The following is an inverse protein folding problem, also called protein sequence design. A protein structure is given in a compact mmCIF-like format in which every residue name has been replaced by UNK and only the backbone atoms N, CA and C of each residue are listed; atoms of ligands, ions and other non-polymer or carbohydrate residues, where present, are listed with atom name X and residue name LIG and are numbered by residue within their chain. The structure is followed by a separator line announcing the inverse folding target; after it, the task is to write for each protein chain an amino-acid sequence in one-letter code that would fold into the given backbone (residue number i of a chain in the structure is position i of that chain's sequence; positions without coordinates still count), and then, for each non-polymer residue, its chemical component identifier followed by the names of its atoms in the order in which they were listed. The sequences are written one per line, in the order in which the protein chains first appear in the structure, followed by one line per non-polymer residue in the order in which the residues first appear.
data_IF_589187293462
#
_entry.id   IF_589187293462
#
_cell.length_a   1.000
_cell.length_b   1.000
_cell.length_c   1.000
_cell.angle_alpha   90.00
_cell.angle_beta   90.00
_cell.angle_gamma   90.00
#
_symmetry.space_group_name_H-M   'P 1'
#
loop_
_entity.id
_entity.type
_entity.pdbx_description
1 polymer ?
#
# COMPACT_ATOMS: atom_id res chain seq x y z
N UNK A 1 20.22 -6.66 -3.80
CA UNK A 1 20.36 -5.98 -2.73
C UNK A 1 19.06 -4.85 -2.31
N UNK A 2 19.23 -4.06 -3.50
CA UNK A 2 17.95 -2.65 -3.02
C UNK A 2 16.32 -3.35 -2.99
N UNK A 3 16.26 -4.48 -3.57
CA UNK A 3 14.65 -5.33 -3.22
C UNK A 3 14.81 -5.37 -1.78
N UNK A 4 15.65 -5.77 -0.66
CA UNK A 4 15.62 -5.83 0.35
C UNK A 4 15.41 -4.55 0.99
N UNK A 5 15.99 -3.72 1.04
CA UNK A 5 16.36 -2.39 0.93
C UNK A 5 14.63 -1.54 0.80
N UNK A 6 14.17 -2.33 -0.12
CA UNK A 6 12.87 -1.50 -0.49
C UNK A 6 11.82 -1.92 0.60
N UNK A 7 11.79 -3.20 0.80
CA UNK A 7 11.16 -4.20 1.73
C UNK A 7 11.16 -3.66 3.25
N UNK A 8 12.30 -3.38 3.60
CA UNK A 8 12.76 -2.53 4.18
C UNK A 8 11.94 -1.28 4.37
N UNK A 9 12.20 -0.56 3.79
CA UNK A 9 11.10 0.98 3.57
C UNK A 9 9.75 0.85 3.60
N UNK A 10 8.82 0.37 2.64
CA UNK A 10 7.88 -0.26 2.57
C UNK A 10 7.01 -0.95 4.07
N UNK A 11 7.65 -1.85 4.20
CA UNK A 11 8.24 -2.51 5.74
C UNK A 11 7.81 -1.53 6.57
N UNK A 12 9.24 -0.56 6.94
CA UNK A 12 8.89 0.45 7.90
C UNK A 12 8.03 1.43 7.29
N UNK A 13 7.40 2.22 6.23
CA UNK A 13 6.52 2.85 6.19
C UNK A 13 4.76 2.35 6.58
N UNK A 14 4.69 1.37 6.13
CA UNK A 14 3.52 0.41 6.88
C UNK A 14 3.35 0.08 8.52
N UNK A 15 4.51 -0.36 8.62
CA UNK A 15 4.80 0.00 10.03
C UNK A 15 4.83 0.87 10.73
N UNK A 16 5.17 2.32 10.10
CA UNK A 16 5.24 3.31 10.77
C UNK A 16 3.68 4.08 10.36
N UNK A 17 3.39 3.51 9.52
CA UNK A 17 1.98 3.96 9.45
C UNK A 17 0.91 2.81 10.45
N UNK A 18 1.89 1.77 10.73
CA UNK A 18 1.38 0.65 12.27
C UNK A 18 1.60 1.22 13.29
N UNK A 19 2.92 1.81 13.58
CA UNK A 19 3.49 2.90 14.97
C UNK A 19 3.53 4.36 15.01
N UNK A 20 3.61 4.90 14.09
CA UNK A 20 3.81 6.25 14.12
C UNK A 20 2.32 6.71 14.44
N UNK A 21 1.35 6.47 14.56
CA UNK A 21 0.15 6.48 15.54
C UNK A 21 0.68 6.32 16.99
N UNK A 22 2.02 6.32 17.41
CA UNK A 22 2.27 6.90 18.59
C UNK A 22 1.43 5.69 19.61
N UNK A 23 1.30 4.68 19.76
CA UNK A 23 -0.26 4.36 20.04
C UNK A 23 0.36 3.59 21.20
N UNK A 24 0.38 3.89 22.50
CA UNK A 24 -0.15 3.33 23.95
C UNK A 24 -1.84 3.02 23.95
N UNK A 25 -2.11 3.47 23.02
CA UNK A 25 -3.27 2.80 22.22
C UNK A 25 -3.78 2.07 21.09
N UNK A 26 -3.54 1.42 20.87
CA UNK A 26 -3.96 0.50 19.48
C UNK A 26 -4.74 -0.30 20.37
N UNK A 27 -6.06 0.46 20.73
CA UNK A 27 -7.39 -0.10 21.29
C UNK A 27 -8.75 -0.73 20.30
N UNK A 28 -8.57 -0.41 18.62
CA UNK A 28 -9.21 -1.11 18.14
C UNK A 28 -8.52 -1.33 16.98
N UNK A 29 -8.77 -3.07 16.77
CA UNK A 29 -8.09 -3.74 15.07
C UNK A 29 -9.30 -3.31 13.93
N UNK A 30 -9.89 -2.62 14.29
CA UNK A 30 -11.33 -2.38 13.02
C UNK A 30 -10.84 -0.72 12.27
N UNK A 31 -10.78 -0.81 10.92
CA UNK A 31 -11.00 0.55 9.97
C UNK A 31 -11.95 1.33 10.27
N UNK A 32 -11.89 2.58 10.49
CA UNK A 32 -13.09 3.49 10.17
C UNK A 32 -14.20 3.12 9.57
N UNK A 33 -14.24 2.19 8.65
CA UNK A 33 -15.07 1.72 7.99
C UNK A 33 -16.03 0.93 8.29
N UNK A 34 -15.90 -0.19 9.37
CA UNK A 34 -16.04 -1.20 10.26
C UNK A 34 -15.68 -2.31 10.04
N UNK A 35 -14.81 -2.33 8.87
CA UNK A 35 -13.90 -3.73 8.91
C UNK A 35 -12.71 -4.12 9.87
N UNK A 36 -12.26 -5.22 10.05
CA UNK A 36 -10.99 -5.45 9.90
C UNK A 36 -9.78 -4.77 9.79
N UNK A 37 -8.80 -4.05 9.92
CA UNK A 37 -7.54 -3.40 9.58
C UNK A 37 -6.36 -4.38 9.11
N UNK A 38 -6.76 -4.79 8.09
CA UNK A 38 -5.61 -5.71 7.25
C UNK A 38 -4.74 -5.12 6.19
N UNK A 39 -3.84 -5.38 5.48
CA UNK A 39 -3.19 -5.00 4.53
C UNK A 39 -4.31 -5.14 3.16
N UNK A 40 -4.46 -6.26 2.89
CA UNK A 40 -6.01 -6.73 2.04
C UNK A 40 -7.03 -5.31 2.11
N UNK A 41 -7.58 -5.01 3.14
CA UNK A 41 -8.45 -4.20 3.65
C UNK A 41 -8.38 -2.97 3.12
N UNK A 42 -6.54 -2.62 3.74
CA UNK A 42 -6.14 -0.99 3.72
C UNK A 42 -6.06 -1.01 2.21
N UNK A 43 -4.88 -1.64 1.03
CA UNK A 43 -4.64 -1.61 -0.37
C UNK A 43 -5.62 -2.04 -1.04
N UNK A 44 -6.46 -2.47 -0.74
CA UNK A 44 -7.59 -3.63 -2.06
C UNK A 44 -8.88 -3.17 -1.66
N UNK A 45 -9.67 -3.30 -0.33
CA UNK A 45 -10.86 -3.13 0.12
C UNK A 45 -11.62 -2.21 0.71
N UNK A 46 -11.01 -1.37 1.00
CA UNK A 46 -11.17 -0.28 2.09
C UNK A 46 -12.29 0.83 1.19
N UNK A 47 -13.53 1.11 1.32
CA UNK A 47 -14.56 1.68 0.70
C UNK A 47 -14.51 3.13 1.10
N UNK A 48 -13.60 3.39 2.03
CA UNK A 48 -13.11 5.04 2.53
C UNK A 48 -11.64 5.71 1.51
N UNK A 49 -10.85 4.55 0.56
CA UNK A 49 -10.03 4.51 0.08
C UNK A 49 -10.02 4.28 -1.37
N UNK A 50 -11.24 4.56 -2.08
CA UNK A 50 -11.50 4.44 -3.33
C UNK A 50 -11.01 5.03 -4.68
N UNK A 51 -11.11 6.26 -4.33
CA UNK A 51 -10.23 7.41 -4.98
C UNK A 51 -9.08 7.18 -4.80
N UNK A 52 -7.85 7.02 -3.85
CA UNK A 52 -6.67 6.86 -3.53
C UNK A 52 -5.95 5.65 -4.24
N UNK A 53 -6.79 4.68 -4.25
CA UNK A 53 -6.90 3.53 -4.97
C UNK A 53 -7.45 3.50 -6.62
N UNK A 54 -7.83 3.65 -6.96
CA UNK A 54 -8.24 4.30 -8.65
C UNK A 54 -6.71 5.40 -9.07
N UNK A 55 -6.46 5.76 -7.98
CA UNK A 55 -4.70 6.52 -8.59
C UNK A 55 -4.38 5.82 -8.59
N UNK A 56 -3.70 4.78 -7.63
CA UNK A 56 -2.69 3.98 -7.57
C UNK A 56 -2.73 2.76 -8.92
N UNK A 57 -3.86 2.33 -9.22
CA UNK A 57 -4.33 1.70 -10.36
C UNK A 57 -4.04 2.16 -11.56
N UNK A 58 -4.31 3.22 -11.41
CA UNK A 58 -4.10 4.51 -13.11
C UNK A 58 -2.46 4.30 -13.43
N UNK A 59 -1.83 4.42 -12.04
CA UNK A 59 -0.29 5.02 -11.98
C UNK A 59 0.30 3.40 -12.57
N UNK A 60 -0.08 2.41 -12.39
CA UNK A 60 -0.06 0.60 -12.61
C UNK A 60 0.10 0.51 -14.16
N UNK A 61 -1.18 1.11 -14.77
CA UNK A 61 -1.74 1.20 -16.09
C UNK A 61 -0.80 1.55 -16.95
N UNK A 62 -0.09 3.05 -16.28
CA UNK A 62 0.90 3.70 -17.32
C UNK A 62 2.50 3.23 -17.35
N UNK A 63 2.67 2.19 -16.83
CA UNK A 63 3.85 1.64 -16.04
C UNK A 63 3.87 0.24 -16.31
N UNK A 64 3.02 -0.24 -17.70
CA UNK A 64 2.62 -1.79 -17.99
C UNK A 64 3.06 -2.99 -16.23
N UNK A 65 3.15 -2.06 -15.15
CA UNK A 65 2.80 -3.18 -13.99
C UNK A 65 1.37 -3.65 -14.20
N UNK A 66 0.14 -3.23 -14.57
CA UNK A 66 -0.96 -3.70 -14.41
C UNK A 66 -0.97 -5.37 -15.28
N UNK A 67 -0.65 -5.51 -15.93
CA UNK A 67 -0.48 -6.99 -16.40
C UNK A 67 -0.07 -7.70 -15.56
N UNK A 68 1.01 -7.63 -14.94
CA UNK A 68 1.72 -8.32 -13.97
C UNK A 68 0.49 -8.32 -12.73
N UNK A 69 0.35 -7.39 -12.15
CA UNK A 69 -0.48 -7.06 -10.75
C UNK A 69 -1.82 -8.08 -11.57
N UNK A 70 -2.58 -7.81 -12.25
CA UNK A 70 -3.60 -8.69 -12.56
C UNK A 70 -3.63 -9.88 -12.46
N UNK A 71 -2.71 -10.17 -12.89
CA UNK A 71 -2.09 -11.84 -13.26
C UNK A 71 -2.37 -12.58 -11.57
N UNK A 72 -2.02 -11.64 -10.33
CA UNK A 72 -1.36 -12.11 -9.00
C UNK A 72 -2.86 -12.66 -8.44
N UNK A 73 -2.50 -13.34 -7.98
CA UNK A 73 -4.11 -14.12 -6.64
C UNK A 73 -3.85 -12.68 -5.21
N UNK A 74 -4.79 -12.45 -4.43
CA UNK A 74 -4.79 -11.56 -3.89
C UNK A 74 -3.53 -11.47 -2.40
N UNK A 75 -3.26 -12.39 -2.39
CA UNK A 75 -1.94 -12.43 -1.46
C UNK A 75 -0.63 -12.02 -2.13
N UNK A 76 -0.66 -12.42 -3.52
CA UNK A 76 0.61 -12.31 -3.91
C UNK A 76 0.65 -10.54 -4.87
N UNK A 77 -0.68 -10.50 -5.04
CA UNK A 77 -0.60 -9.40 -5.32
C UNK A 77 -0.11 -7.83 -4.34
N UNK A 78 -0.84 -8.09 -3.15
CA UNK A 78 -0.57 -7.60 -1.65
C UNK A 78 1.47 -7.61 -1.49
N UNK A 79 1.97 -9.00 -1.72
CA UNK A 79 2.93 -8.68 -1.66
C UNK A 79 3.65 -8.08 -2.48
N UNK A 80 3.42 -8.13 -4.33
CA UNK A 80 3.81 -7.67 -4.88
C UNK A 80 3.70 -5.73 -4.64
N UNK A 81 2.64 -5.58 -4.99
CA UNK A 81 2.58 -4.08 -4.55
C UNK A 81 3.31 -3.11 -2.84
N UNK A 82 3.59 -4.14 -1.82
CA UNK A 82 4.29 -4.03 -1.18
C UNK A 82 5.69 -3.84 -0.96
N UNK A 83 5.92 -4.82 -2.19
CA UNK A 83 7.75 -5.34 -1.70
C UNK A 83 8.12 -5.50 -3.11
N UNK A 84 7.47 -5.26 -4.13
CA UNK A 84 7.90 -5.47 -5.50
C UNK A 84 7.88 -6.58 -5.94
N UNK A 85 9.07 -6.91 -7.31
CA UNK A 85 9.46 -8.58 -7.70
C UNK A 85 10.72 -8.01 -7.56
N UNK A 86 11.87 -9.23 -7.24
CA UNK A 86 12.77 -9.65 -7.55
C UNK A 86 13.18 -9.50 -9.16
N UNK A 87 12.44 -10.29 -9.93
CA UNK A 87 12.39 -9.80 -11.54
C UNK A 87 12.13 -8.87 -12.12
N UNK A 88 11.79 -7.73 -11.65
CA UNK A 88 11.23 -6.56 -11.90
C UNK A 88 12.39 -5.72 -12.49
N UNK A 89 12.53 -5.22 -13.15
CA UNK A 89 13.33 -4.01 -13.82
C UNK A 89 13.86 -3.02 -12.44
N UNK A 90 14.56 -2.49 -12.13
CA UNK A 90 15.04 -1.46 -11.75
C UNK A 90 13.83 -0.33 -10.77
N UNK A 91 14.10 0.46 -12.45
CA UNK A 91 13.27 1.55 -12.87
C UNK A 91 11.78 1.45 -12.33
N UNK A 92 11.01 0.13 -12.93
CA UNK A 92 10.01 -0.40 -12.27
C UNK A 92 10.03 -0.34 -10.84
N UNK A 93 10.52 -1.11 -10.13
CA UNK A 93 10.55 -1.40 -8.97
C UNK A 93 10.25 -0.04 -8.15
N UNK A 94 11.20 0.77 -8.61
CA UNK A 94 11.73 2.12 -8.32
C UNK A 94 10.15 3.12 -8.73
N UNK A 95 9.16 2.64 -9.60
CA UNK A 95 7.83 3.61 -9.79
C UNK A 95 6.83 2.71 -8.89
N UNK A 96 6.93 1.54 -9.02
CA UNK A 96 5.64 0.74 -8.00
C UNK A 96 6.13 1.46 -6.49
N UNK A 97 7.19 1.59 -5.88
CA UNK A 97 7.32 2.21 -4.61
C UNK A 97 7.16 3.69 -4.50
N UNK A 98 7.06 4.71 -5.39
CA UNK A 98 6.67 6.16 -5.53
C UNK A 98 5.17 5.61 -5.55
N UNK A 99 4.51 5.03 -6.82
CA UNK A 99 3.02 5.09 -6.26
C UNK A 99 2.18 4.51 -4.99
N UNK A 100 3.36 3.67 -4.60
CA UNK A 100 2.57 3.10 -2.76
C UNK A 100 2.79 4.06 -1.68
N UNK A 101 3.95 4.54 -2.14
CA UNK A 101 4.36 5.94 -1.27
C UNK A 101 3.51 7.05 -1.10
N UNK A 102 3.17 7.11 -2.49
CA UNK A 102 1.79 8.42 -2.44
C UNK A 102 1.00 7.98 -2.17
N UNK A 103 -0.01 7.01 -2.35
CA UNK A 103 -1.22 6.08 -1.79
C UNK A 103 -1.38 6.26 -0.09
N UNK A 104 -0.04 5.46 0.43
CA UNK A 104 0.06 5.77 1.70
C UNK A 104 0.05 7.08 2.20
N UNK A 105 0.82 8.32 1.67
CA UNK A 105 0.48 9.76 1.57
C UNK A 105 -1.06 10.13 2.02
N UNK A 106 -1.84 9.92 0.60
CA UNK A 106 -2.87 10.63 0.54
C UNK A 106 -3.91 9.63 1.14
N UNK A 107 -3.89 8.48 1.68
CA UNK A 107 -4.56 7.61 2.90
C UNK A 107 -4.49 8.41 3.66
N UNK A 108 -3.59 8.77 4.34
CA UNK A 108 -3.19 9.36 5.56
C UNK A 108 -3.87 10.58 6.26
N UNK A 109 -3.80 11.48 5.23
CA UNK A 109 -4.65 12.63 4.90
C UNK A 109 -6.09 13.00 5.10
N UNK A 110 -7.00 11.41 4.69
CA UNK A 110 -8.29 10.67 4.72
C UNK A 110 -8.64 10.86 5.76
N UNK A 111 -8.10 9.61 6.53
CA UNK A 111 -8.08 9.38 8.10
C UNK A 111 -8.21 10.12 9.37
N UNK A 112 -7.32 11.22 8.72
CA UNK A 112 -7.05 12.84 9.96
C UNK A 112 -8.55 13.68 9.51
N UNK A 113 -8.80 13.56 8.75
CA UNK A 113 -10.01 14.74 8.12
C UNK A 113 -11.80 14.24 9.20
N UNK A 114 -11.68 13.14 9.31
CA UNK A 114 -12.80 12.72 10.01
C UNK A 114 -12.51 12.47 11.50
N UNK A 115 -11.94 13.22 12.12
CA UNK A 115 -11.46 13.39 13.57
C UNK A 115 -12.36 14.89 14.24
#
# INVERSE_FOLDING_TARGET
VECAFNKLRVGLLLKSQLYAHNFTSVSDPFCKCGLPQTPSHFILKCPLLVNERETLFAGLRTSDLHLLVQSLNTVDKIQFLLYGHENLDNSLNEKLIELMSHFVNQSLSQIDRFG
#
